data_IF_567796119027
#
_entry.id   IF_567796119027
#
_cell.length_a   1.000
_cell.length_b   1.000
_cell.length_c   1.000
_cell.angle_alpha   90.00
_cell.angle_beta   90.00
_cell.angle_gamma   90.00
#
_symmetry.space_group_name_H-M   'P 1'
#
loop_
_entity.id
_entity.type
_entity.pdbx_description
1 polymer ?
#
# COMPACT_ATOMS: atom_id res chain seq x y z
N UNK A 1 9.06 13.58 7.60
CA UNK A 1 8.80 13.06 9.05
C UNK A 1 9.83 12.27 9.21
N UNK A 2 11.19 11.99 9.94
CA UNK A 2 12.09 11.07 10.40
C UNK A 2 11.56 10.74 11.49
N UNK A 3 10.87 8.84 11.84
CA UNK A 3 10.60 8.86 12.91
C UNK A 3 11.68 7.96 13.52
N UNK A 4 12.72 9.19 14.64
CA UNK A 4 13.69 8.85 15.23
C UNK A 4 13.32 7.41 16.16
N UNK A 5 14.37 6.89 16.38
CA UNK A 5 14.30 5.70 17.36
C UNK A 5 13.68 5.77 18.73
N UNK A 6 13.61 7.14 19.46
CA UNK A 6 13.00 7.48 20.49
C UNK A 6 11.75 7.87 20.19
N UNK A 7 11.14 7.89 18.88
CA UNK A 7 9.63 8.30 18.67
C UNK A 7 9.04 6.97 18.18
N UNK A 8 9.56 5.89 18.07
CA UNK A 8 9.31 4.33 17.59
C UNK A 8 8.85 3.70 19.21
N UNK A 9 9.66 3.90 19.91
CA UNK A 9 9.67 3.55 21.50
C UNK A 9 8.47 4.05 22.31
N UNK A 10 8.47 5.29 22.25
CA UNK A 10 6.99 6.23 22.99
C UNK A 10 5.90 5.73 22.20
N UNK A 11 5.35 5.19 20.67
CA UNK A 11 4.49 4.14 19.96
C UNK A 11 4.12 3.41 20.78
N UNK A 12 5.46 2.39 21.03
CA UNK A 12 4.96 1.22 21.17
C UNK A 12 4.70 1.30 22.79
N UNK A 13 5.16 2.01 23.48
CA UNK A 13 4.92 2.37 24.89
C UNK A 13 3.25 2.59 25.16
N UNK A 14 2.65 3.46 24.14
CA UNK A 14 1.76 3.96 23.86
C UNK A 14 0.51 2.36 23.22
N UNK A 15 1.11 1.76 22.28
CA UNK A 15 0.44 0.37 22.37
C UNK A 15 0.58 -0.71 23.70
N UNK A 16 1.08 -0.32 23.99
CA UNK A 16 1.46 -1.55 25.29
C UNK A 16 0.20 -0.84 26.41
N UNK A 17 -0.21 0.49 26.25
CA UNK A 17 -1.19 0.97 26.84
C UNK A 17 -2.73 1.15 26.37
N UNK A 18 -3.21 0.03 25.46
CA UNK A 18 -4.08 0.55 24.20
C UNK A 18 -4.39 0.95 23.75
N UNK A 19 -3.49 2.16 23.34
CA UNK A 19 -3.61 3.80 22.68
C UNK A 19 -2.66 3.40 21.44
N UNK A 20 -2.89 3.77 19.71
CA UNK A 20 -2.62 3.96 19.20
C UNK A 20 -2.75 5.35 18.25
N UNK A 21 -1.62 5.84 17.54
CA UNK A 21 -1.29 7.10 16.51
C UNK A 21 -2.20 6.74 15.57
N UNK A 22 -3.32 7.82 15.02
CA UNK A 22 -3.70 7.98 13.63
C UNK A 22 -3.18 9.58 13.24
N UNK A 23 -3.09 9.91 12.21
CA UNK A 23 -2.87 11.46 11.49
C UNK A 23 -4.34 12.41 12.00
N UNK A 24 -3.79 13.47 12.66
CA UNK A 24 -4.37 14.20 13.75
C UNK A 24 -5.90 15.14 12.59
N UNK A 25 -5.32 15.21 10.95
CA UNK A 25 -6.34 15.54 10.19
C UNK A 25 -7.36 15.07 9.90
N UNK A 26 -7.33 12.83 10.63
CA UNK A 26 -8.20 11.97 10.76
C UNK A 26 -9.23 11.96 11.65
N UNK A 27 -9.50 13.20 12.63
CA UNK A 27 -10.31 12.72 13.90
C UNK A 27 -11.11 13.83 13.60
N UNK A 28 -11.19 14.70 13.09
CA UNK A 28 -12.29 15.85 12.32
C UNK A 28 -13.55 15.42 10.99
N UNK A 29 -12.93 14.33 10.43
CA UNK A 29 -12.82 13.97 8.50
C UNK A 29 -13.30 12.92 8.70
N UNK A 30 -13.93 11.85 9.51
CA UNK A 30 -14.03 10.47 9.81
C UNK A 30 -15.89 10.40 8.67
N UNK A 31 -16.04 11.52 8.64
CA UNK A 31 -17.13 11.75 7.76
C UNK A 31 -17.48 12.13 6.70
N UNK A 32 -16.46 12.90 6.15
CA UNK A 32 -17.06 13.91 4.52
C UNK A 32 -16.76 12.57 3.43
N UNK A 33 -17.55 11.75 3.60
CA UNK A 33 -18.04 11.70 2.20
C UNK A 33 -18.37 12.46 1.39
N UNK A 34 -17.75 13.34 0.69
CA UNK A 34 -17.99 14.02 -0.04
C UNK A 34 -17.62 13.34 -1.30
N UNK A 35 -18.74 12.93 -2.97
CA UNK A 35 -18.16 12.16 -3.88
C UNK A 35 -17.34 12.48 -4.66
N UNK A 36 -17.47 14.80 -4.47
CA UNK A 36 -17.08 15.35 -5.60
C UNK A 36 -15.26 16.26 -5.09
N UNK A 37 -14.65 15.27 -3.86
CA UNK A 37 -13.27 15.14 -3.92
C UNK A 37 -12.26 14.42 -4.14
N UNK A 38 -11.83 14.57 -5.35
CA UNK A 38 -10.62 14.19 -5.76
C UNK A 38 -10.40 12.78 -5.03
N UNK A 39 -10.28 11.77 -5.95
CA UNK A 39 -10.32 10.29 -5.17
C UNK A 39 -8.83 9.90 -4.93
N UNK A 40 -7.74 10.91 -4.89
CA UNK A 40 -6.45 10.29 -3.76
C UNK A 40 -5.68 11.20 -2.73
N UNK A 41 -6.74 11.97 -2.36
CA UNK A 41 -6.28 12.52 -0.96
C UNK A 41 -6.40 11.58 0.19
N UNK A 42 -4.82 11.39 0.03
CA UNK A 42 -4.45 11.31 1.54
C UNK A 42 -4.36 12.37 1.98
N UNK A 43 -5.09 12.77 3.54
CA UNK A 43 -5.00 13.59 4.35
C UNK A 43 -3.86 14.10 4.60
N UNK A 44 -3.45 15.32 4.37
CA UNK A 44 -1.67 15.72 4.92
C UNK A 44 -1.18 15.61 6.10
N UNK A 45 -0.65 14.61 6.45
CA UNK A 45 0.28 13.98 7.54
C UNK A 45 0.86 15.35 8.03
N UNK A 46 0.05 16.05 8.90
CA UNK A 46 0.80 17.01 9.75
C UNK A 46 1.74 16.50 10.95
N UNK A 47 2.64 16.69 11.03
CA UNK A 47 3.76 16.69 11.90
C UNK A 47 2.80 15.82 13.38
N UNK A 48 1.32 16.33 13.61
CA UNK A 48 0.40 15.14 14.71
C UNK A 48 0.10 14.78 14.83
N UNK A 49 0.15 13.68 15.50
CA UNK A 49 -0.50 12.32 15.66
C UNK A 49 -1.48 12.39 16.76
N UNK A 50 -2.95 11.99 17.17
CA UNK A 50 -3.92 11.94 17.97
C UNK A 50 -3.68 10.16 18.14
N UNK A 51 -3.49 9.76 19.43
CA UNK A 51 -3.78 9.10 20.53
C UNK A 51 -5.48 8.32 20.25
N UNK A 52 -5.59 7.17 19.56
CA UNK A 52 -7.11 6.48 19.82
C UNK A 52 -6.64 5.15 20.58
N UNK A 53 -7.71 4.58 21.16
CA UNK A 53 -7.54 3.22 21.19
C UNK A 53 -7.72 2.61 20.22
N UNK A 54 -6.76 1.46 20.60
CA UNK A 54 -6.38 0.41 19.52
C UNK A 54 -7.04 0.00 18.17
N UNK A 55 -8.28 -0.49 19.01
CA UNK A 55 -9.27 -0.99 18.28
C UNK A 55 -9.68 -0.17 17.09
N UNK A 56 -9.99 1.30 17.83
CA UNK A 56 -10.54 2.21 16.63
C UNK A 56 -9.35 3.02 15.90
N UNK A 57 -8.07 2.66 16.11
CA UNK A 57 -6.79 3.33 15.15
C UNK A 57 -6.79 1.95 14.36
N UNK A 58 -7.31 0.83 15.12
CA UNK A 58 -7.16 -0.29 14.04
C UNK A 58 -8.17 0.02 12.37
N UNK A 59 -9.75 0.25 13.08
CA UNK A 59 -10.74 0.28 11.92
C UNK A 59 -10.10 1.35 11.14
N UNK A 60 -9.74 2.38 11.54
CA UNK A 60 -9.20 3.53 10.94
C UNK A 60 -8.43 3.47 9.51
N UNK A 61 -6.95 2.77 10.00
CA UNK A 61 -5.69 2.06 9.42
C UNK A 61 -7.11 0.93 8.19
N UNK A 62 -7.50 0.47 8.65
CA UNK A 62 -8.69 -0.48 7.74
C UNK A 62 -9.19 0.19 6.90
N UNK A 63 -10.11 1.19 7.24
CA UNK A 63 -10.70 2.02 5.97
C UNK A 63 -10.12 2.58 5.10
N UNK A 64 -9.09 3.01 5.71
CA UNK A 64 -7.84 3.62 4.73
C UNK A 64 -7.47 2.94 3.45
N UNK A 65 -7.13 1.79 3.86
CA UNK A 65 -6.08 0.67 3.16
C UNK A 65 -7.76 0.26 1.96
N UNK A 66 -8.66 0.30 2.49
CA UNK A 66 -10.49 -0.34 1.61
C UNK A 66 -10.47 0.64 0.94
N UNK A 67 -10.42 2.19 0.97
CA UNK A 67 -10.56 3.29 0.09
C UNK A 67 -9.15 2.87 -0.52
N UNK A 68 -7.79 2.96 -0.37
CA UNK A 68 -6.78 3.31 -1.51
C UNK A 68 -6.93 1.95 -2.58
N UNK A 69 -7.56 0.70 -1.55
CA UNK A 69 -8.13 -0.22 -3.00
C UNK A 69 -8.97 0.24 -4.12
N UNK A 70 -10.17 0.69 -3.50
CA UNK A 70 -10.54 0.85 -4.17
C UNK A 70 -10.11 1.88 -5.53
N UNK A 71 -9.53 3.27 -4.99
CA UNK A 71 -8.87 3.22 -5.97
C UNK A 71 -7.41 3.00 -6.89
N UNK A 72 -7.06 1.93 -6.66
CA UNK A 72 -6.11 1.24 -7.12
C UNK A 72 -7.28 0.51 -8.38
N UNK A 73 -8.27 0.07 -7.67
CA UNK A 73 -9.20 -0.55 -8.68
C UNK A 73 -9.66 0.44 -10.02
N UNK A 74 -9.82 1.62 -9.39
CA UNK A 74 -10.40 2.48 -10.51
C UNK A 74 -9.05 3.38 -11.53
N UNK A 75 -8.35 3.38 -10.99
CA UNK A 75 -7.17 3.49 -11.52
C UNK A 75 -6.46 2.68 -12.35
N UNK A 76 -6.82 1.51 -12.75
CA UNK A 76 -6.69 0.48 -13.60
C UNK A 76 -7.42 0.43 -14.72
N UNK A 77 -9.06 0.40 -14.33
CA UNK A 77 -10.44 0.26 -14.69
C UNK A 77 -10.04 1.74 -16.21
N UNK A 78 -9.36 3.10 -15.51
CA UNK A 78 -9.49 4.03 -16.40
C UNK A 78 -8.20 4.10 -17.73
N UNK A 79 -7.06 3.12 -17.06
CA UNK A 79 -5.96 3.05 -17.71
C UNK A 79 -6.55 1.90 -18.88
N UNK A 80 -6.93 0.83 -18.76
CA UNK A 80 -7.54 -0.06 -19.80
C UNK A 80 -7.92 0.50 -20.57
N UNK A 81 -9.19 1.09 -20.23
CA UNK A 81 -9.74 1.98 -21.12
C UNK A 81 -9.09 2.85 -22.07
N UNK A 82 -8.35 3.58 -21.31
CA UNK A 82 -7.51 4.62 -22.21
C UNK A 82 -6.12 4.01 -22.44
N UNK A 83 -5.34 3.54 -21.98
CA UNK A 83 -3.99 3.10 -22.47
C UNK A 83 -3.16 4.11 -22.74
N UNK A 84 -3.06 5.11 -21.53
CA UNK A 84 -2.65 6.14 -21.81
C UNK A 84 -1.82 5.89 -20.26
N UNK A 85 -0.45 6.34 -20.62
CA UNK A 85 0.29 6.19 -19.09
C UNK A 85 -0.08 7.26 -18.00
N UNK A 86 -0.23 6.80 -17.07
CA UNK A 86 -0.90 7.40 -15.77
C UNK A 86 0.62 8.75 -15.22
N UNK A 87 1.11 9.60 -16.57
CA UNK A 87 1.92 10.65 -16.02
C UNK A 87 1.84 11.82 -15.27
N UNK A 88 2.74 11.80 -14.43
CA UNK A 88 2.60 13.58 -13.42
C UNK A 88 2.09 14.42 -14.60
N UNK A 89 2.29 14.59 -15.63
CA UNK A 89 1.58 15.76 -16.25
C UNK A 89 0.73 15.17 -16.98
N UNK A 90 -0.04 13.51 -17.27
CA UNK A 90 -1.65 13.99 -17.09
C UNK A 90 -2.62 13.90 -15.75
N UNK A 91 -1.82 13.35 -14.86
CA UNK A 91 -2.50 13.54 -13.50
C UNK A 91 -3.00 15.02 -13.35
N UNK A 92 -3.14 15.42 -12.73
CA UNK A 92 -4.35 16.97 -12.17
C UNK A 92 -3.09 17.10 -11.36
N UNK A 93 -3.03 18.75 -11.45
CA UNK A 93 -1.97 18.83 -10.94
C UNK A 93 -1.76 18.61 -8.99
N UNK A 94 -3.36 18.53 -8.57
CA UNK A 94 -3.68 18.45 -7.63
C UNK A 94 -3.22 16.61 -7.11
N UNK A 95 -3.36 16.08 -8.26
CA UNK A 95 -2.96 14.45 -8.04
C UNK A 95 -1.58 13.97 -7.76
N UNK A 96 -1.13 14.87 -8.62
CA UNK A 96 0.23 15.03 -8.17
C UNK A 96 1.00 15.57 -7.31
N UNK A 97 0.47 16.72 -6.11
CA UNK A 97 1.00 17.05 -5.34
C UNK A 97 0.50 16.47 -4.25
N UNK A 98 0.01 15.73 -4.54
CA UNK A 98 -0.45 14.25 -3.12
C UNK A 98 0.26 13.18 -3.26
N UNK A 99 0.76 13.20 -4.47
CA UNK A 99 1.96 11.88 -4.80
C UNK A 99 2.93 11.84 -3.56
N UNK A 100 2.99 13.00 -3.00
CA UNK A 100 4.32 12.87 -1.80
C UNK A 100 3.58 12.55 -0.61
N UNK A 101 2.25 12.58 -0.56
CA UNK A 101 1.46 11.87 1.07
C UNK A 101 1.64 10.27 1.05
N UNK A 102 1.57 9.82 -0.45
CA UNK A 102 1.77 8.35 -0.06
C UNK A 102 3.30 7.42 0.24
N UNK A 103 4.01 8.62 0.39
CA UNK A 103 5.56 8.49 0.46
C UNK A 103 5.50 8.59 2.24
N UNK A 104 5.06 9.42 2.53
CA UNK A 104 5.16 9.81 3.49
C UNK A 104 4.01 8.80 4.55
N UNK A 105 2.89 8.56 4.12
CA UNK A 105 2.13 7.27 5.09
C UNK A 105 2.96 5.75 4.52
N UNK A 106 3.49 5.59 3.68
CA UNK A 106 4.43 4.35 3.74
C UNK A 106 6.02 4.71 4.94
N UNK A 107 6.02 5.55 5.24
CA UNK A 107 7.66 5.72 6.06
C UNK A 107 6.40 5.43 7.70
N UNK A 108 5.26 6.26 8.15
CA UNK A 108 4.53 6.18 9.00
C UNK A 108 3.96 4.21 9.13
N UNK A 109 3.47 4.02 8.23
CA UNK A 109 3.07 2.74 8.21
C UNK A 109 4.59 1.52 8.83
N UNK A 110 5.65 1.98 7.84
CA UNK A 110 6.60 1.19 8.23
C UNK A 110 6.92 1.27 9.96
N UNK A 111 6.62 2.79 10.60
CA UNK A 111 7.07 2.67 11.78
C UNK A 111 5.82 2.18 12.66
N UNK A 112 4.88 2.23 12.20
CA UNK A 112 3.43 2.01 13.53
C UNK A 112 4.15 -0.10 13.29
N UNK A 113 4.56 -0.30 12.22
CA UNK A 113 4.35 -2.02 12.32
C UNK A 113 5.74 -2.60 12.95
N UNK A 114 6.68 -1.57 12.72
CA UNK A 114 8.08 -1.28 13.90
C UNK A 114 7.71 -1.26 15.27
N UNK A 115 7.00 -0.40 15.60
CA UNK A 115 6.28 0.03 16.88
C UNK A 115 5.55 -1.38 17.44
N UNK A 116 4.49 -2.01 16.71
CA UNK A 116 3.80 -2.97 16.84
C UNK A 116 4.27 -4.27 17.73
N UNK A 117 5.56 -4.09 16.94
CA UNK A 117 6.41 -5.40 17.09
C UNK A 117 7.16 -5.36 18.48
N UNK A 118 7.59 -4.15 18.35
CA UNK A 118 7.63 -3.94 20.09
C UNK A 118 7.01 -3.59 21.13
N UNK A 119 6.37 -3.01 20.83
CA UNK A 119 4.79 -3.36 21.99
C UNK A 119 4.83 -5.07 21.98
N UNK A 120 4.79 -5.49 21.48
CA UNK A 120 4.09 -7.42 21.72
C UNK A 120 4.85 -7.70 22.66
N UNK A 121 6.51 -7.21 22.55
CA UNK A 121 7.53 -7.88 23.12
C UNK A 121 7.30 -7.13 25.07
N UNK A 122 6.19 -6.49 25.15
CA UNK A 122 6.07 -5.59 26.57
C UNK A 122 4.85 -5.97 27.17
N UNK A 123 4.03 -6.54 26.18
CA UNK A 123 2.66 -6.75 26.55
C UNK A 123 2.77 -8.53 27.08
N UNK A 124 1.84 -9.13 28.03
CA UNK A 124 1.86 -10.35 28.50
C UNK A 124 -0.02 -11.30 28.02
N UNK A 125 -1.01 -10.03 28.31
CA UNK A 125 -2.23 -10.42 28.03
C UNK A 125 -2.43 -10.64 26.52
N UNK A 126 -2.96 -11.95 26.12
CA UNK A 126 -3.46 -12.38 25.16
C UNK A 126 -3.97 -11.73 24.01
N UNK A 127 -5.18 -11.37 24.64
CA UNK A 127 -5.78 -10.46 24.24
C UNK A 127 -5.43 -9.42 23.57
N UNK A 128 -4.89 -8.29 24.71
CA UNK A 128 -4.07 -7.27 24.13
C UNK A 128 -2.91 -7.75 22.88
N UNK A 129 -3.03 -8.65 23.25
CA UNK A 129 -1.72 -8.66 21.99
C UNK A 129 -2.23 -9.21 20.70
N UNK A 130 -3.26 -9.43 20.62
CA UNK A 130 -4.47 -9.85 19.77
C UNK A 130 -4.61 -8.08 19.11
N UNK A 131 -5.20 -7.40 19.92
CA UNK A 131 -5.47 -6.06 19.42
C UNK A 131 -4.33 -5.73 18.40
N UNK A 132 -2.62 -5.69 19.26
CA UNK A 132 -1.66 -5.07 18.90
C UNK A 132 -1.29 -5.41 17.32
N UNK A 133 -1.33 -6.90 17.20
CA UNK A 133 -0.96 -7.65 16.06
C UNK A 133 -2.03 -6.98 15.18
N UNK A 134 -3.56 -7.21 15.19
CA UNK A 134 -4.73 -6.30 14.21
C UNK A 134 -4.20 -5.33 13.76
N UNK A 135 -3.57 -4.18 14.59
CA UNK A 135 -3.32 -3.05 14.07
C UNK A 135 -2.07 -2.51 13.52
N UNK A 136 -1.34 -3.92 14.05
CA UNK A 136 -0.30 -3.72 12.99
C UNK A 136 0.04 -4.59 11.65
N UNK A 137 -1.08 -5.35 11.63
CA UNK A 137 -1.70 -5.96 10.30
C UNK A 137 -2.50 -4.86 9.62
N UNK A 138 -3.32 -4.24 9.94
CA UNK A 138 -3.62 -3.18 9.22
C UNK A 138 -3.09 -1.92 8.90
N UNK A 139 -1.92 -1.49 9.58
CA UNK A 139 -1.08 -0.97 8.88
C UNK A 139 -0.03 -1.31 8.08
N UNK A 140 0.42 -3.10 7.70
CA UNK A 140 0.77 -3.32 6.61
C UNK A 140 0.01 -3.18 5.42
N UNK A 141 -0.76 -3.80 5.53
CA UNK A 141 -1.92 -3.61 4.55
C UNK A 141 -2.06 -2.11 3.78
N UNK A 142 -2.18 -1.33 4.90
CA UNK A 142 -2.09 0.37 4.21
C UNK A 142 -0.82 0.09 3.33
N UNK A 143 -0.08 0.24 4.09
CA UNK A 143 1.26 0.24 3.65
C UNK A 143 1.66 -0.37 1.72
N UNK A 144 1.06 -1.45 1.91
CA UNK A 144 1.13 -2.66 0.24
C UNK A 144 0.06 -1.87 -0.28
N UNK A 145 -0.77 -1.83 0.28
CA UNK A 145 -1.67 -1.23 -0.77
C UNK A 145 -1.34 -0.20 -1.80
N UNK A 146 -0.61 1.26 -0.78
CA UNK A 146 0.00 2.44 -1.59
C UNK A 146 1.19 2.04 -2.32
N UNK A 147 1.96 1.62 -1.80
CA UNK A 147 3.37 0.51 -2.39
C UNK A 147 2.33 -0.14 -3.61
N UNK A 148 1.47 -0.47 -3.85
CA UNK A 148 1.00 -0.96 -5.51
C UNK A 148 0.39 0.14 -6.33
N UNK A 149 -0.17 1.27 -4.95
CA UNK A 149 -0.52 2.40 -6.46
C UNK A 149 0.39 2.41 -7.20
N UNK A 150 1.88 3.15 -6.43
CA UNK A 150 3.05 4.13 -6.69
C UNK A 150 3.36 3.07 -7.79
N UNK A 151 3.71 1.57 -7.43
CA UNK A 151 4.23 0.87 -8.28
C UNK A 151 3.49 0.35 -9.62
N UNK A 152 2.12 0.45 -9.67
CA UNK A 152 1.04 0.25 -11.16
C UNK A 152 1.46 1.90 -11.69
N UNK A 153 1.25 3.03 -11.03
CA UNK A 153 1.04 4.07 -11.70
C UNK A 153 2.52 3.92 -12.79
N UNK A 154 4.05 3.85 -11.81
CA UNK A 154 5.20 3.82 -12.65
C UNK A 154 5.07 2.94 -13.54
N UNK A 155 4.67 1.31 -13.91
CA UNK A 155 4.87 0.43 -14.59
C UNK A 155 3.56 0.28 -15.34
N UNK A 156 2.68 1.70 -15.36
CA UNK A 156 2.03 2.04 -16.67
C UNK A 156 3.21 2.98 -17.74
N UNK A 157 4.20 3.21 -17.88
CA UNK A 157 5.43 4.07 -18.32
C UNK A 157 5.82 2.69 -18.82
N UNK A 158 6.39 1.67 -18.85
CA UNK A 158 6.56 0.36 -19.53
C UNK A 158 6.07 0.50 -20.73
N UNK A 159 6.65 0.97 -22.09
CA UNK A 159 6.14 1.13 -23.15
C UNK A 159 5.18 -0.12 -23.79
N UNK A 160 4.31 0.41 -24.54
CA UNK A 160 3.61 -1.13 -25.42
C UNK A 160 4.70 -1.48 -26.48
N UNK A 161 6.13 -1.29 -26.02
CA UNK A 161 6.83 -2.11 -26.96
C UNK A 161 7.02 -3.59 -26.38
N UNK A 162 6.71 -3.98 -24.92
CA UNK A 162 6.68 -5.28 -24.87
C UNK A 162 5.32 -6.05 -25.27
N UNK A 163 4.25 -5.21 -25.83
CA UNK A 163 3.19 -5.57 -26.87
C UNK A 163 3.57 -5.91 -28.05
N UNK A 164 4.57 -5.41 -28.77
CA UNK A 164 5.58 -5.37 -29.85
C UNK A 164 5.88 -7.19 -29.70
N UNK A 165 6.89 -7.69 -28.19
CA UNK A 165 7.64 -8.03 -28.37
C UNK A 165 6.48 -9.65 -27.95
N UNK A 166 5.81 -9.46 -27.78
CA UNK A 166 4.36 -10.59 -27.43
C UNK A 166 4.30 -11.07 -28.98
N UNK A 167 4.15 -10.20 -30.61
CA UNK A 167 3.97 -10.02 -31.46
C UNK A 167 4.95 -10.36 -32.01
N UNK A 168 6.42 -10.51 -31.34
CA UNK A 168 7.43 -10.84 -31.94
C UNK A 168 8.80 -12.27 -31.13
N UNK A 169 7.76 -12.67 -30.46
CA UNK A 169 7.80 -13.92 -29.83
C UNK A 169 8.18 -15.25 -31.03
N UNK A 170 9.40 -15.36 -31.48
CA UNK A 170 9.25 -16.23 -32.47
C UNK A 170 8.61 -17.89 -31.72
N UNK A 171 7.64 -18.69 -32.23
CA UNK A 171 7.61 -19.90 -32.22
C UNK A 171 8.72 -20.43 -31.53
N UNK A 172 10.15 -20.82 -31.70
CA UNK A 172 10.90 -21.56 -31.29
C UNK A 172 11.52 -20.95 -29.70
N UNK A 173 10.96 -19.59 -29.65
CA UNK A 173 11.55 -19.30 -28.05
C UNK A 173 10.64 -19.39 -27.15
N UNK A 174 9.12 -19.38 -27.53
CA UNK A 174 8.42 -19.64 -26.50
C UNK A 174 8.41 -21.20 -25.96
N UNK A 175 8.85 -22.29 -27.22
CA UNK A 175 8.75 -23.43 -27.35
C UNK A 175 10.06 -23.94 -26.14
N UNK A 176 11.35 -22.63 -26.35
CA UNK A 176 12.64 -23.12 -25.69
C UNK A 176 12.07 -22.58 -24.26
N UNK A 177 11.62 -21.58 -23.57
CA UNK A 177 11.01 -21.35 -22.61
C UNK A 177 10.24 -22.49 -22.12
N UNK A 178 9.32 -23.25 -22.64
CA UNK A 178 8.06 -23.99 -21.93
C UNK A 178 9.06 -25.53 -21.65
N UNK A 179 9.78 -25.67 -22.78
CA UNK A 179 10.73 -27.01 -22.47
C UNK A 179 11.87 -26.37 -21.18
N UNK A 180 12.39 -25.61 -21.30
CA UNK A 180 13.02 -25.37 -19.80
C UNK A 180 12.78 -24.96 -18.38
N UNK A 181 10.96 -24.95 -18.48
CA UNK A 181 10.14 -24.92 -17.20
C UNK A 181 9.48 -26.55 -16.93
N UNK A 182 9.25 -26.92 -17.94
CA UNK A 182 9.19 -28.84 -17.71
C UNK A 182 10.32 -29.48 -17.30
N UNK A 183 11.74 -29.30 -17.68
CA UNK A 183 13.00 -29.74 -17.58
C UNK A 183 13.27 -29.15 -16.02
N UNK A 184 12.68 -27.82 -15.74
CA UNK A 184 13.23 -27.58 -14.10
C UNK A 184 12.08 -27.94 -12.96
N UNK A 185 10.93 -28.53 -13.54
CA UNK A 185 9.97 -29.46 -12.59
C UNK A 185 10.01 -30.65 -12.88
N UNK A 186 11.21 -31.21 -13.62
CA UNK A 186 11.36 -32.98 -13.40
C UNK A 186 10.49 -33.64 -14.44
N UNK A 187 9.40 -32.78 -15.46
CA UNK A 187 9.00 -33.12 -15.94
C UNK A 187 9.51 -33.61 -18.03
N UNK A 188 9.17 -34.63 -18.59
CA UNK A 188 9.19 -34.86 -19.68
C UNK A 188 9.12 -33.86 -20.39
N UNK A 189 10.04 -33.63 -21.73
CA UNK A 189 10.18 -32.18 -22.60
C UNK A 189 8.99 -32.56 -24.12
N UNK A 190 8.06 -31.18 -23.30
CA UNK A 190 6.61 -31.04 -24.52
C UNK A 190 7.24 -31.42 -25.53
N UNK A 191 5.93 -32.43 -27.00
CA UNK A 191 6.68 -32.31 -28.21
C UNK A 191 5.40 -31.30 -29.15
N UNK A 192 6.22 -30.37 -29.24
CA UNK A 192 5.19 -29.03 -30.07
C UNK A 192 4.93 -29.33 -31.75
N UNK A 193 3.65 -29.18 -32.16
CA UNK A 193 3.25 -29.92 -33.39
C UNK A 193 3.29 -28.27 -34.22
#
# INVERSE_FOLDING_TARGET
MKFSKNNISSIAAAMALSLAPVPADSVGSYMATSPSQNTLVLQNINDSVVYLPITEARQYMADLANRMRGHLRNLRAEWEKKRIPIDDKSMSKFARDNLHYFTKHITLCAALVKASKIALNQVDDQKHCQEIMQFGRAAADLRYTIEEILSFTKNTHESPKLIEITNQSNKEDVQALISSEHQALGLDKPIFH
#
